data_IF_940818588121
#
_entry.id   IF_940818588121
#
_cell.length_a   1.000
_cell.length_b   1.000
_cell.length_c   1.000
_cell.angle_alpha   90.00
_cell.angle_beta   90.00
_cell.angle_gamma   90.00
#
_symmetry.space_group_name_H-M   'P 1'
#
loop_
_entity.id
_entity.type
_entity.pdbx_description
1 polymer ?
#
# COMPACT_ATOMS: atom_id res chain seq x y z
N UNK A 1 20.28 -8.27 -35.51
CA UNK A 1 19.71 -7.64 -34.79
C UNK A 1 18.24 -7.48 -34.84
N UNK A 2 17.99 -6.79 -35.48
CA UNK A 2 16.98 -6.32 -36.17
C UNK A 2 15.91 -7.45 -36.55
N UNK A 3 16.40 -7.83 -37.70
CA UNK A 3 15.85 -9.20 -38.59
C UNK A 3 15.30 -10.57 -37.41
N UNK A 4 16.20 -10.93 -36.76
CA UNK A 4 15.99 -11.90 -35.19
C UNK A 4 14.75 -11.73 -34.53
N UNK A 5 14.89 -10.58 -34.09
CA UNK A 5 13.49 -9.37 -33.13
C UNK A 5 12.22 -9.73 -33.93
N UNK A 6 11.92 -9.21 -35.11
CA UNK A 6 11.01 -9.37 -36.23
C UNK A 6 10.66 -10.87 -36.10
N UNK A 7 11.67 -11.97 -36.80
CA UNK A 7 11.12 -13.01 -36.60
C UNK A 7 10.73 -13.80 -35.30
N UNK A 8 11.63 -13.94 -33.65
CA UNK A 8 10.88 -14.44 -32.51
C UNK A 8 9.23 -13.30 -32.64
N UNK A 9 9.22 -12.37 -32.70
CA UNK A 9 7.81 -11.53 -32.29
C UNK A 9 7.02 -12.14 -33.40
N UNK A 10 6.91 -12.37 -34.39
CA UNK A 10 6.14 -13.40 -35.50
C UNK A 10 5.86 -14.47 -35.05
N UNK A 11 6.74 -15.32 -34.40
CA UNK A 11 6.78 -17.03 -33.99
C UNK A 11 6.13 -16.42 -32.51
N UNK A 12 5.93 -15.81 -31.70
CA UNK A 12 5.47 -15.64 -30.79
C UNK A 12 3.73 -15.45 -30.65
N UNK A 13 3.34 -14.06 -31.58
CA UNK A 13 2.01 -14.06 -32.26
C UNK A 13 1.74 -14.75 -32.61
N UNK A 14 2.00 -16.11 -33.44
CA UNK A 14 1.41 -17.29 -34.73
C UNK A 14 1.60 -18.19 -33.49
N UNK A 15 1.83 -17.77 -32.05
CA UNK A 15 2.06 -19.56 -31.47
C UNK A 15 3.02 -20.35 -32.17
N UNK A 16 3.75 -20.39 -33.28
CA UNK A 16 4.40 -20.56 -33.73
C UNK A 16 4.90 -22.57 -33.24
N UNK A 17 4.61 -23.82 -33.46
CA UNK A 17 5.87 -24.92 -33.25
C UNK A 17 7.40 -24.66 -33.41
N UNK A 18 7.90 -23.85 -33.65
CA UNK A 18 9.11 -23.33 -33.46
C UNK A 18 9.32 -22.95 -32.03
N UNK A 19 8.36 -22.90 -31.07
CA UNK A 19 8.78 -22.59 -29.73
C UNK A 19 7.86 -23.49 -28.47
N UNK A 20 7.64 -24.71 -29.61
CA UNK A 20 7.10 -25.45 -28.67
C UNK A 20 8.01 -26.99 -27.44
N UNK A 21 8.90 -26.59 -27.56
CA UNK A 21 9.47 -27.29 -27.43
C UNK A 21 10.68 -26.65 -26.28
N UNK A 22 11.08 -27.12 -25.37
CA UNK A 22 12.05 -26.61 -23.47
C UNK A 22 12.91 -26.10 -24.38
N UNK A 23 14.17 -26.64 -24.91
CA UNK A 23 15.39 -26.09 -25.64
C UNK A 23 15.02 -25.23 -26.66
N UNK A 24 14.20 -25.17 -27.64
CA UNK A 24 14.11 -23.79 -28.26
C UNK A 24 13.60 -22.74 -27.72
N UNK A 25 13.02 -23.21 -26.69
CA UNK A 25 12.91 -21.95 -25.75
C UNK A 25 14.28 -21.12 -24.87
N UNK A 26 14.77 -22.40 -23.92
CA UNK A 26 15.95 -21.78 -23.73
C UNK A 26 16.85 -21.22 -24.41
N UNK A 27 16.60 -21.55 -25.76
CA UNK A 27 17.64 -20.50 -26.97
C UNK A 27 17.01 -19.45 -27.64
N UNK A 28 15.99 -19.53 -27.58
CA UNK A 28 14.92 -17.86 -27.59
C UNK A 28 16.01 -17.04 -26.54
N UNK A 29 15.35 -17.70 -25.37
CA UNK A 29 15.76 -17.11 -23.84
C UNK A 29 17.11 -16.12 -23.77
N UNK A 30 18.02 -17.43 -23.97
CA UNK A 30 19.05 -17.01 -24.45
C UNK A 30 20.06 -16.06 -25.44
N UNK A 31 18.97 -16.19 -26.70
CA UNK A 31 19.17 -15.14 -27.70
C UNK A 31 18.45 -13.58 -27.21
N UNK A 32 17.23 -13.40 -26.23
CA UNK A 32 17.02 -12.29 -25.62
C UNK A 32 18.01 -11.62 -24.92
N UNK A 33 18.85 -12.29 -24.25
CA UNK A 33 18.88 -12.00 -23.07
C UNK A 33 20.62 -11.34 -23.74
N UNK A 34 20.90 -11.80 -24.47
CA UNK A 34 22.32 -11.40 -25.33
C UNK A 34 21.89 -10.11 -26.01
N UNK A 35 20.76 -9.62 -26.62
CA UNK A 35 20.21 -8.30 -26.99
C UNK A 35 20.47 -7.25 -26.02
N UNK A 36 19.41 -7.86 -24.95
CA UNK A 36 19.36 -6.47 -23.53
C UNK A 36 20.23 -6.59 -23.12
N UNK A 37 21.84 -6.80 -23.02
CA UNK A 37 22.36 -7.23 -22.07
C UNK A 37 23.68 -6.45 -23.34
N UNK A 38 23.40 -5.92 -24.28
CA UNK A 38 24.39 -5.27 -25.43
C UNK A 38 23.91 -3.41 -25.64
N UNK A 39 22.52 -3.57 -25.25
CA UNK A 39 21.53 -2.55 -25.29
C UNK A 39 22.39 -0.89 -24.67
N UNK A 40 23.78 -0.33 -25.05
CA UNK A 40 23.97 0.55 -24.71
C UNK A 40 23.71 1.99 -25.27
N UNK A 41 23.07 2.32 -25.96
CA UNK A 41 22.91 3.61 -26.18
C UNK A 41 21.22 3.56 -27.32
N UNK A 42 20.26 4.33 -27.05
CA UNK A 42 18.90 4.27 -27.83
C UNK A 42 19.35 5.33 -28.97
N UNK A 43 19.04 4.59 -29.99
CA UNK A 43 18.04 5.15 -31.16
C UNK A 43 17.17 5.15 -31.63
N UNK A 44 16.49 6.13 -32.51
CA UNK A 44 15.04 5.13 -32.74
C UNK A 44 14.43 4.02 -33.58
N UNK A 45 15.40 4.10 -34.50
CA UNK A 45 15.45 2.16 -34.58
C UNK A 45 16.02 1.10 -34.07
N UNK A 46 16.60 1.37 -32.47
CA UNK A 46 16.98 0.55 -31.95
C UNK A 46 15.58 0.62 -30.39
N UNK A 47 15.11 1.83 -30.82
CA UNK A 47 13.93 2.10 -29.54
C UNK A 47 12.54 1.17 -30.20
N UNK A 48 12.58 1.02 -31.50
CA UNK A 48 11.28 0.50 -32.00
C UNK A 48 11.70 -1.24 -31.88
N UNK A 49 12.79 -1.80 -32.60
CA UNK A 49 13.34 -2.94 -31.92
C UNK A 49 13.17 -3.25 -30.85
N UNK A 50 13.68 -2.72 -29.67
CA UNK A 50 13.75 -3.41 -28.55
C UNK A 50 12.29 -3.27 -27.78
N UNK A 51 11.65 -2.72 -28.60
CA UNK A 51 9.72 -2.63 -27.54
C UNK A 51 9.39 -3.27 -28.33
N UNK A 52 9.68 -3.83 -29.79
CA UNK A 52 8.87 -5.04 -30.52
C UNK A 52 9.29 -6.15 -29.48
N UNK A 53 10.83 -6.39 -29.30
CA UNK A 53 11.47 -7.64 -28.27
C UNK A 53 10.59 -7.42 -26.96
N UNK A 54 10.68 -6.35 -26.58
CA UNK A 54 9.55 -6.63 -25.03
C UNK A 54 8.82 -7.11 -25.02
N UNK A 55 7.37 -6.63 -25.92
CA UNK A 55 6.49 -7.12 -26.07
C UNK A 55 6.26 -8.66 -26.29
N UNK A 56 7.01 -8.66 -27.26
CA UNK A 56 7.36 -10.20 -27.74
C UNK A 56 7.64 -11.30 -26.44
N UNK A 57 8.75 -10.56 -25.95
CA UNK A 57 8.97 -11.24 -24.41
C UNK A 57 8.06 -11.75 -23.35
N UNK A 58 7.16 -10.37 -23.37
CA UNK A 58 6.11 -10.16 -22.65
C UNK A 58 4.93 -11.26 -22.78
N UNK A 59 5.07 -11.64 -23.91
CA UNK A 59 4.14 -12.59 -24.19
C UNK A 59 4.02 -14.13 -24.04
N UNK A 60 5.57 -14.37 -24.37
CA UNK A 60 6.46 -15.68 -24.69
C UNK A 60 6.12 -15.95 -23.07
N UNK A 61 6.47 -15.16 -22.24
CA UNK A 61 7.04 -15.40 -20.94
C UNK A 61 5.37 -16.15 -19.78
N UNK A 62 4.36 -15.83 -20.84
CA UNK A 62 2.63 -16.08 -19.97
C UNK A 62 3.25 -18.11 -19.86
N UNK A 63 3.73 -18.48 -20.82
CA UNK A 63 4.43 -20.16 -20.65
C UNK A 63 5.90 -20.20 -19.92
N UNK A 64 5.65 -21.05 -19.07
CA UNK A 64 6.33 -21.17 -17.96
C UNK A 64 7.55 -22.10 -18.50
N UNK A 65 7.35 -22.75 -19.50
CA UNK A 65 8.54 -23.63 -19.84
C UNK A 65 9.38 -23.25 -20.20
N UNK A 66 11.11 -23.93 -19.78
CA UNK A 66 12.10 -23.08 -20.28
C UNK A 66 12.71 -21.41 -20.10
N UNK A 67 11.98 -20.83 -19.87
CA UNK A 67 12.02 -19.59 -19.24
C UNK A 67 12.72 -19.18 -17.93
N UNK A 68 13.44 -19.90 -17.35
CA UNK A 68 14.05 -19.74 -15.89
C UNK A 68 15.24 -18.94 -16.28
N UNK A 69 16.19 -18.47 -16.59
CA UNK A 69 16.99 -17.29 -17.20
C UNK A 69 15.59 -15.88 -17.03
N UNK A 70 14.88 -16.07 -17.61
CA UNK A 70 14.25 -14.74 -17.77
C UNK A 70 13.50 -14.45 -16.44
N UNK A 71 13.20 -15.43 -15.96
CA UNK A 71 12.89 -15.23 -14.64
C UNK A 71 13.62 -14.87 -13.14
N UNK A 72 15.35 -14.72 -13.81
CA UNK A 72 16.57 -14.22 -13.04
C UNK A 72 16.45 -13.05 -12.58
N UNK A 73 17.24 -12.58 -11.35
CA UNK A 73 17.56 -11.40 -10.82
C UNK A 73 18.67 -10.49 -11.74
N UNK A 74 19.38 -11.16 -13.07
CA UNK A 74 20.25 -10.63 -13.55
C UNK A 74 18.75 -9.88 -14.78
N UNK A 75 18.34 -10.87 -15.39
CA UNK A 75 16.99 -10.36 -16.50
C UNK A 75 16.06 -9.24 -15.28
N UNK A 76 15.83 -9.53 -14.41
CA UNK A 76 14.87 -8.57 -13.52
C UNK A 76 16.08 -7.28 -13.70
N UNK A 77 17.03 -7.11 -13.39
CA UNK A 77 17.69 -6.01 -13.39
C UNK A 77 18.23 -5.68 -14.71
N UNK A 78 18.18 -6.13 -15.91
CA UNK A 78 18.10 -5.64 -17.39
C UNK A 78 16.98 -4.98 -17.77
N UNK A 79 15.46 -5.40 -17.63
CA UNK A 79 14.27 -4.85 -17.04
C UNK A 79 14.36 -3.41 -17.07
N UNK A 80 14.74 -3.51 -15.35
CA UNK A 80 14.85 -2.38 -14.47
C UNK A 80 15.38 -1.03 -14.96
N UNK A 81 16.86 -1.61 -15.75
CA UNK A 81 17.64 -0.52 -16.32
C UNK A 81 16.99 0.00 -17.43
N UNK A 82 15.94 -0.65 -18.16
CA UNK A 82 15.57 -0.32 -20.17
C UNK A 82 14.41 0.74 -19.16
N UNK A 83 13.72 0.75 -17.76
CA UNK A 83 12.72 1.46 -17.78
C UNK A 83 13.08 2.45 -17.23
N UNK A 84 14.59 2.62 -15.87
CA UNK A 84 14.85 3.69 -15.67
C UNK A 84 15.88 4.47 -16.63
N UNK A 85 15.84 4.14 -17.58
CA UNK A 85 16.85 5.07 -18.93
C UNK A 85 15.94 5.74 -19.23
N UNK A 86 15.74 6.88 -19.35
CA UNK A 86 15.08 8.52 -19.39
C UNK A 86 15.64 9.01 -21.45
N UNK A 87 16.29 8.01 -21.74
CA UNK A 87 16.69 8.18 -23.28
C UNK A 87 15.68 7.39 -24.29
N UNK A 88 15.77 6.31 -23.16
CA UNK A 88 14.39 5.63 -23.89
C UNK A 88 12.64 5.93 -23.87
N UNK A 89 11.52 5.90 -25.13
CA UNK A 89 10.65 6.23 -25.42
C UNK A 89 9.84 5.68 -24.10
N UNK A 90 8.85 6.60 -23.99
CA UNK A 90 7.57 6.17 -22.51
C UNK A 90 7.04 4.55 -23.11
N UNK A 91 6.55 4.39 -24.08
CA UNK A 91 6.16 2.97 -24.87
C UNK A 91 7.23 1.89 -24.02
N UNK A 92 8.62 1.98 -24.32
CA UNK A 92 9.96 0.92 -24.33
C UNK A 92 9.32 0.37 -22.65
N UNK A 93 9.76 1.90 -22.06
CA UNK A 93 9.87 1.93 -20.58
C UNK A 93 8.86 0.63 -19.95
N UNK A 94 7.30 1.34 -20.46
CA UNK A 94 6.34 0.54 -20.06
C UNK A 94 6.33 -0.66 -20.30
N UNK A 95 6.50 -1.03 -21.58
CA UNK A 95 6.77 -2.72 -21.86
C UNK A 95 8.23 -3.57 -21.17
N UNK A 96 8.61 -2.96 -20.53
CA UNK A 96 9.61 -3.38 -19.77
C UNK A 96 9.24 -3.82 -18.48
N UNK A 97 8.53 -3.04 -17.66
CA UNK A 97 7.70 -3.00 -16.19
C UNK A 97 7.00 -3.99 -16.75
N UNK A 98 6.40 -4.11 -17.53
CA UNK A 98 5.42 -5.37 -17.91
C UNK A 98 6.02 -6.54 -17.80
N UNK A 99 7.05 -6.99 -18.63
CA UNK A 99 8.05 -7.87 -18.39
C UNK A 99 8.31 -8.43 -16.88
N UNK A 100 9.03 -7.36 -15.85
CA UNK A 100 9.12 -7.24 -14.85
C UNK A 100 8.41 -8.02 -13.84
N UNK A 101 6.83 -7.38 -14.29
CA UNK A 101 5.27 -8.00 -13.42
C UNK A 101 5.15 -9.36 -13.87
N UNK A 102 5.58 -9.82 -15.11
CA UNK A 102 5.64 -11.25 -15.54
C UNK A 102 6.73 -12.08 -14.62
N UNK A 103 7.84 -11.75 -14.42
CA UNK A 103 8.95 -12.33 -13.47
C UNK A 103 8.24 -12.64 -11.85
N UNK A 104 7.95 -10.97 -11.99
CA UNK A 104 7.51 -11.20 -10.15
C UNK A 104 6.54 -11.98 -10.21
N UNK A 105 5.13 -12.01 -10.67
CA UNK A 105 4.09 -13.35 -10.74
C UNK A 105 4.57 -14.62 -10.97
N UNK A 106 5.28 -15.11 -11.66
CA UNK A 106 6.36 -16.50 -11.90
C UNK A 106 6.82 -17.01 -11.17
N UNK A 107 6.98 -16.30 -10.05
CA UNK A 107 8.32 -16.52 -8.92
C UNK A 107 7.77 -16.12 -7.53
N UNK A 108 6.92 -16.39 -6.84
CA UNK A 108 6.98 -15.90 -5.53
C UNK A 108 8.10 -15.87 -4.44
N UNK A 109 8.82 -16.63 -4.75
CA UNK A 109 9.72 -17.18 -3.39
C UNK A 109 11.34 -16.28 -3.94
N UNK A 110 11.30 -16.35 -5.50
CA UNK A 110 12.18 -14.68 -6.28
C UNK A 110 11.93 -13.77 -5.72
N UNK A 111 10.53 -13.17 -5.35
CA UNK A 111 10.14 -11.83 -4.63
C UNK A 111 10.98 -11.46 -3.62
N UNK A 112 10.74 -12.46 -2.31
CA UNK A 112 11.05 -12.41 -1.11
C UNK A 112 13.14 -12.27 -1.12
N UNK A 113 13.39 -13.38 -2.13
CA UNK A 113 14.77 -13.13 -1.80
C UNK A 113 15.77 -11.94 -2.95
N UNK A 114 14.93 -12.04 -4.19
CA UNK A 114 16.21 -11.11 -5.00
C UNK A 114 15.42 -10.08 -4.86
N UNK A 115 14.19 -9.47 -4.99
CA UNK A 115 13.78 -7.80 -4.92
C UNK A 115 14.77 -7.32 -3.33
N UNK A 116 14.44 -7.61 -2.37
CA UNK A 116 15.07 -7.60 -1.14
C UNK A 116 16.82 -7.26 -1.70
N UNK A 117 17.40 -8.39 -1.64
CA UNK A 117 18.60 -8.58 -1.73
C UNK A 117 19.42 -7.77 -2.90
N UNK A 118 18.76 -6.93 -3.99
CA UNK A 118 19.47 -5.83 -5.00
C UNK A 118 18.86 -4.73 -4.59
N UNK A 119 18.30 -4.13 -3.85
CA UNK A 119 17.43 -2.96 -3.53
C UNK A 119 16.33 -2.36 -4.67
N UNK A 120 15.86 -3.83 -5.15
CA UNK A 120 14.96 -2.85 -6.79
C UNK A 120 14.17 -1.91 -5.84
N UNK A 121 13.63 -1.84 -4.95
CA UNK A 121 12.32 -1.16 -4.23
C UNK A 121 13.20 0.15 -4.48
N UNK A 122 14.09 0.54 -3.55
CA UNK A 122 14.91 1.61 -3.44
C UNK A 122 14.65 2.30 -4.74
N UNK A 123 15.40 2.09 -6.00
CA UNK A 123 15.62 1.79 -7.59
C UNK A 123 14.35 2.13 -7.76
N UNK A 124 13.09 1.52 -7.56
CA UNK A 124 11.44 1.89 -8.19
C UNK A 124 11.17 3.44 -7.24
N UNK A 125 11.41 3.37 -6.46
CA UNK A 125 11.26 4.73 -5.66
C UNK A 125 11.84 5.66 -6.59
N UNK A 126 12.94 5.78 -7.08
CA UNK A 126 13.48 6.47 -7.69
C UNK A 126 12.77 6.79 -8.94
N UNK A 127 12.45 5.41 -9.64
CA UNK A 127 11.77 6.02 -10.73
C UNK A 127 10.43 6.59 -10.42
N UNK A 128 9.84 6.36 -9.19
CA UNK A 128 8.69 7.06 -9.03
C UNK A 128 8.89 8.63 -8.25
N UNK A 129 10.09 9.14 -8.56
CA UNK A 129 10.22 10.40 -8.15
C UNK A 129 10.53 12.01 -8.62
N UNK A 130 10.48 11.18 -10.09
CA UNK A 130 11.24 11.65 -11.68
C UNK A 130 9.91 12.35 -12.04
N UNK A 131 10.49 14.06 -12.59
CA UNK A 131 9.83 15.24 -12.56
C UNK A 131 8.84 14.94 -14.07
N UNK A 132 9.62 13.85 -14.58
CA UNK A 132 9.12 14.04 -16.10
C UNK A 132 8.18 12.56 -16.12
N UNK A 133 7.70 12.03 -15.05
CA UNK A 133 7.29 10.27 -14.95
C UNK A 133 5.34 10.17 -14.94
N UNK A 134 4.80 11.23 -15.21
CA UNK A 134 3.35 11.68 -15.11
C UNK A 134 3.03 10.32 -16.14
N UNK A 135 3.69 9.54 -16.44
CA UNK A 135 3.02 8.23 -17.35
C UNK A 135 3.71 6.98 -16.38
N UNK A 136 4.56 6.90 -15.67
CA UNK A 136 4.93 5.69 -14.82
C UNK A 136 3.91 6.12 -13.72
N UNK A 137 3.68 7.08 -13.26
CA UNK A 137 2.84 6.98 -11.77
C UNK A 137 0.96 7.00 -12.09
N UNK A 138 0.99 6.85 -13.25
CA UNK A 138 -0.61 6.53 -14.29
C UNK A 138 -0.55 5.44 -14.55
N UNK A 139 0.44 4.24 -14.67
CA UNK A 139 0.64 3.71 -15.26
C UNK A 139 0.00 1.96 -14.45
N UNK A 140 -0.93 1.87 -15.37
CA UNK A 140 -1.76 0.02 -14.84
C UNK A 140 -0.49 -0.50 -14.43
N UNK A 141 0.41 -0.35 -15.20
CA UNK A 141 1.57 -1.68 -14.91
C UNK A 141 2.39 -1.01 -13.61
N UNK A 142 2.79 -0.23 -13.57
CA UNK A 142 3.63 0.15 -12.15
C UNK A 142 2.86 -0.02 -10.96
N UNK A 143 1.37 -0.09 -10.91
CA UNK A 143 0.72 -0.49 -9.51
C UNK A 143 0.04 -1.89 -9.71
N UNK A 144 0.10 -2.50 -10.94
CA UNK A 144 0.04 -4.28 -10.85
C UNK A 144 1.14 -4.74 -10.15
N UNK A 145 2.72 -4.35 -10.80
CA UNK A 145 3.70 -4.67 -10.29
C UNK A 145 4.03 -4.51 -8.74
N UNK A 146 3.68 -3.43 -8.10
CA UNK A 146 3.63 -2.87 -7.26
C UNK A 146 2.61 -3.71 -6.01
N UNK A 147 1.30 -3.85 -6.55
CA UNK A 147 0.15 -4.91 -6.08
C UNK A 147 0.64 -6.31 -6.00
N UNK A 148 1.16 -6.22 -7.01
CA UNK A 148 1.86 -8.40 -7.22
C UNK A 148 2.93 -8.50 -6.26
N UNK A 149 4.24 -7.29 -6.40
CA UNK A 149 4.98 -7.47 -5.12
C UNK A 149 4.83 -7.36 -3.80
N UNK A 150 3.84 -6.82 -3.11
CA UNK A 150 3.30 -6.61 -2.18
C UNK A 150 2.68 -8.18 -1.95
N UNK A 151 1.48 -8.22 -2.59
CA UNK A 151 0.83 -9.37 -2.60
C UNK A 151 1.49 -10.63 -2.60
N UNK A 152 2.86 -10.68 -2.87
CA UNK A 152 3.35 -12.26 -2.88
C UNK A 152 4.25 -12.11 -2.08
N UNK A 153 5.03 -10.40 -1.39
CA UNK A 153 5.93 -10.53 -0.20
C UNK A 153 4.98 -11.04 1.31
N UNK A 154 3.58 -10.15 1.40
CA UNK A 154 3.06 -10.77 2.39
C UNK A 154 2.66 -11.98 2.07
N UNK A 155 1.50 -12.58 1.63
CA UNK A 155 0.65 -13.94 1.35
C UNK A 155 1.66 -15.21 0.81
N UNK A 156 3.13 -14.79 0.52
CA UNK A 156 3.80 -15.91 0.09
C UNK A 156 4.64 -16.76 0.60
N UNK A 157 5.41 -15.99 1.70
CA UNK A 157 6.13 -16.38 2.64
C UNK A 157 5.86 -16.40 4.18
N UNK A 158 6.86 -17.11 4.78
CA UNK A 158 7.09 -17.35 6.81
C UNK A 158 5.99 -16.06 7.43
N UNK A 159 5.08 -16.48 8.07
CA UNK A 159 4.33 -15.39 8.48
C UNK A 159 5.03 -14.69 9.78
N UNK A 160 5.74 -15.54 10.33
CA UNK A 160 7.04 -15.44 11.66
C UNK A 160 7.84 -13.76 11.01
N UNK A 161 8.39 -13.58 9.92
CA UNK A 161 8.77 -13.13 8.80
C UNK A 161 8.69 -11.71 8.59
N UNK A 162 6.82 -11.37 8.71
CA UNK A 162 6.65 -10.58 7.77
C UNK A 162 7.19 -9.01 8.83
N UNK A 163 7.25 -9.61 10.66
CA UNK A 163 7.52 -8.62 11.27
C UNK A 163 8.92 -8.69 12.15
N UNK A 164 9.85 -9.62 11.35
CA UNK A 164 11.22 -9.56 11.87
C UNK A 164 12.43 -9.30 10.07
N UNK A 165 13.29 -8.70 10.82
CA UNK A 165 14.48 -9.45 9.65
C UNK A 165 14.49 -8.29 8.30
N UNK A 166 15.13 -8.65 6.73
CA UNK A 166 15.26 -8.12 6.08
C UNK A 166 13.76 -8.23 5.23
N UNK A 167 12.91 -9.23 5.47
CA UNK A 167 11.13 -9.29 4.56
C UNK A 167 10.28 -7.83 5.71
N UNK A 168 10.80 -7.94 6.36
CA UNK A 168 9.59 -6.52 7.59
C UNK A 168 10.52 -5.38 6.61
N UNK A 169 11.45 -5.34 6.78
CA UNK A 169 12.15 -3.99 5.88
C UNK A 169 11.30 -3.72 4.58
N UNK A 170 11.29 -4.73 3.91
CA UNK A 170 11.40 -4.84 2.45
C UNK A 170 9.33 -4.24 2.20
N UNK A 171 8.92 -4.93 3.29
CA UNK A 171 7.32 -4.53 3.26
C UNK A 171 7.23 -3.31 3.64
N UNK A 172 7.88 -2.71 4.34
CA UNK A 172 7.78 -1.18 4.72
C UNK A 172 7.91 -0.09 3.96
N UNK A 173 8.98 -0.54 2.81
CA UNK A 173 9.90 0.08 2.12
C UNK A 173 8.73 0.04 0.41
N UNK A 174 8.03 -0.94 0.20
CA UNK A 174 7.10 -0.95 -0.46
C UNK A 174 5.93 -0.17 -0.06
N UNK A 175 5.17 -0.18 1.65
CA UNK A 175 4.25 0.78 1.49
C UNK A 175 4.85 2.07 1.94
N UNK A 176 6.02 2.52 2.03
CA UNK A 176 6.60 3.82 1.57
C UNK A 176 6.24 4.39 0.16
N UNK A 177 6.68 3.37 -0.88
CA UNK A 177 6.83 3.79 -2.03
C UNK A 177 5.00 4.09 -2.62
N UNK A 178 4.22 2.94 -2.45
CA UNK A 178 2.96 2.80 -2.14
C UNK A 178 2.24 4.43 -1.54
N UNK A 179 2.73 5.12 -0.14
CA UNK A 179 2.07 6.59 0.13
C UNK A 179 2.52 7.44 -0.98
N UNK A 180 4.20 7.19 -1.71
CA UNK A 180 4.48 8.15 -2.36
C UNK A 180 3.59 8.59 -3.54
N UNK A 181 3.30 7.31 -4.21
CA UNK A 181 2.53 6.78 -4.87
C UNK A 181 1.54 7.48 -5.22
N UNK A 182 0.17 7.14 -4.08
CA UNK A 182 -0.90 7.60 -3.60
C UNK A 182 -1.40 9.13 -3.56
N UNK A 183 0.14 9.77 -2.73
CA UNK A 183 -0.26 11.35 -2.98
C UNK A 183 -0.11 11.98 -4.11
N UNK A 184 0.64 11.51 -4.74
CA UNK A 184 1.10 11.89 -6.49
C UNK A 184 0.01 11.73 -7.30
N UNK A 185 -1.09 10.79 -7.02
CA UNK A 185 -2.05 10.45 -7.70
C UNK A 185 -3.37 11.24 -7.58
N UNK A 186 -3.10 12.34 -6.37
CA UNK A 186 -4.12 13.17 -6.31
C UNK A 186 -5.79 12.66 -6.10
N UNK A 187 -6.13 11.85 -5.68
CA UNK A 187 -7.16 11.06 -5.95
C UNK A 187 -8.66 11.76 -5.87
N UNK A 188 -9.01 11.86 -6.86
CA UNK A 188 -10.35 12.19 -7.50
C UNK A 188 -11.25 11.21 -8.38
N UNK A 189 -13.16 11.13 -7.67
CA UNK A 189 -13.75 10.91 -8.71
C UNK A 189 -14.01 11.68 -10.32
N UNK A 190 -13.43 12.27 -10.63
CA UNK A 190 -12.76 12.41 -11.92
C UNK A 190 -11.45 11.87 -12.24
N UNK A 191 -10.57 11.64 -11.54
CA UNK A 191 -9.70 10.81 -12.41
C UNK A 191 -9.62 9.21 -11.90
N UNK A 192 -10.77 8.64 -11.34
CA UNK A 192 -11.48 7.73 -10.91
C UNK A 192 -12.19 7.09 -12.36
N UNK A 193 -13.05 7.76 -13.01
CA UNK A 193 -13.66 7.88 -14.05
C UNK A 193 -12.51 7.73 -15.30
N UNK A 194 -11.55 8.38 -15.40
CA UNK A 194 -10.37 8.64 -16.49
C UNK A 194 -9.65 7.11 -16.71
N UNK A 195 -9.12 6.62 -15.26
CA UNK A 195 -7.92 5.35 -15.25
C UNK A 195 -8.44 4.07 -14.63
N UNK A 196 -9.87 3.74 -15.17
CA UNK A 196 -10.75 2.73 -14.06
C UNK A 196 -9.90 1.53 -13.12
N UNK A 197 -8.65 0.84 -14.37
CA UNK A 197 -7.94 -0.48 -14.28
C UNK A 197 -7.11 -0.13 -12.83
N UNK A 198 -6.47 1.11 -13.23
CA UNK A 198 -5.47 1.85 -11.88
C UNK A 198 -6.66 1.54 -10.89
N UNK A 199 -7.05 2.33 -10.64
CA UNK A 199 -8.40 2.76 -9.47
C UNK A 199 -8.82 1.04 -9.09
N UNK A 200 -9.01 0.18 -9.95
CA UNK A 200 -9.32 -1.25 -9.86
C UNK A 200 -8.11 -2.20 -9.07
N UNK A 201 -6.64 -1.73 -9.60
CA UNK A 201 -5.87 -2.09 -8.95
C UNK A 201 -5.42 -1.61 -7.76
N UNK A 202 -5.60 -0.22 -7.29
CA UNK A 202 -5.40 0.15 -5.89
C UNK A 202 -6.60 -0.13 -5.02
N UNK A 203 -7.50 -0.42 -5.24
CA UNK A 203 -8.79 -1.31 -4.40
C UNK A 203 -8.25 -2.60 -4.21
N UNK A 204 -7.74 -2.99 -4.78
CA UNK A 204 -7.26 -4.72 -4.43
C UNK A 204 -6.05 -4.42 -3.39
N UNK A 205 -4.73 -3.33 -3.71
CA UNK A 205 -3.94 -2.81 -2.94
C UNK A 205 -4.24 -2.77 -1.33
N UNK A 206 -5.56 -1.39 -1.48
CA UNK A 206 -6.28 -0.88 -0.13
C UNK A 206 -7.20 -2.50 0.96
N UNK A 207 -7.47 -3.26 -0.14
CA UNK A 207 -7.70 -4.52 1.08
C UNK A 207 -6.49 -5.43 1.46
N UNK A 208 -5.24 -5.20 0.55
CA UNK A 208 -4.26 -6.24 1.20
C UNK A 208 -3.58 -5.05 2.24
N UNK A 209 -3.68 -4.33 2.36
CA UNK A 209 -2.98 -3.25 3.30
C UNK A 209 -4.20 -3.58 4.76
N UNK A 210 -5.61 -3.31 4.49
CA UNK A 210 -6.32 -3.59 5.18
C UNK A 210 -5.56 -4.84 6.21
N UNK A 211 -5.46 -6.04 5.54
CA UNK A 211 -5.06 -7.71 6.29
C UNK A 211 -3.55 -7.11 6.59
N UNK A 212 -2.59 -6.06 6.14
CA UNK A 212 -1.78 -6.21 7.09
C UNK A 212 -2.33 -4.99 8.74
N UNK A 213 -3.19 -4.74 8.94
CA UNK A 213 -3.72 -4.07 9.96
C UNK A 213 -4.53 -5.13 10.39
N UNK A 214 -4.75 -6.65 10.23
CA UNK A 214 -5.39 -7.62 10.97
C UNK A 214 -4.10 -8.40 11.55
N UNK A 215 -2.81 -8.20 11.44
CA UNK A 215 -1.86 -8.74 11.71
C UNK A 215 -2.06 -8.24 13.36
N UNK A 216 -1.63 -9.61 14.41
CA UNK A 216 -1.76 -9.34 15.70
C UNK A 216 -0.51 -9.14 16.15
N UNK A 217 -0.33 -8.22 17.01
CA UNK A 217 0.94 -8.19 17.81
C UNK A 217 0.81 -9.36 18.75
N UNK A 218 1.99 -10.06 19.07
CA UNK A 218 2.21 -11.01 20.43
C UNK A 218 1.49 -10.42 21.40
N UNK A 219 1.05 -11.18 22.05
CA UNK A 219 0.31 -11.17 23.44
C UNK A 219 1.11 -10.79 25.00
N UNK A 220 2.54 -9.69 24.20
CA UNK A 220 3.14 -9.65 25.32
C UNK A 220 4.25 -8.22 24.81
N UNK A 221 4.01 -6.81 26.02
CA UNK A 221 4.52 -6.21 25.68
C UNK A 221 6.03 -6.30 26.04
N UNK A 222 6.89 -5.44 25.39
CA UNK A 222 6.73 -4.35 24.77
C UNK A 222 6.08 -4.78 23.01
N UNK A 223 5.23 -3.69 22.37
CA UNK A 223 4.91 -4.68 20.98
C UNK A 223 5.72 -4.73 20.26
N UNK A 224 6.00 -5.24 18.80
CA UNK A 224 6.71 -5.56 18.13
C UNK A 224 7.06 -4.47 17.39
N UNK A 225 8.00 -3.70 17.37
CA UNK A 225 8.68 -2.38 16.77
C UNK A 225 8.18 -2.65 15.31
N UNK A 226 8.50 -3.53 14.78
CA UNK A 226 8.86 -3.22 13.46
C UNK A 226 7.01 -3.51 12.48
N UNK A 227 6.40 -4.27 13.43
CA UNK A 227 4.91 -4.53 13.16
C UNK A 227 4.16 -2.98 13.30
N UNK A 228 4.81 -2.13 14.37
CA UNK A 228 3.92 -1.43 14.84
C UNK A 228 4.34 -0.07 13.51
N UNK A 229 5.84 -0.40 13.09
CA UNK A 229 5.71 0.28 11.97
C UNK A 229 5.43 0.00 10.41
N UNK A 230 5.13 -0.85 10.32
CA UNK A 230 4.35 -1.53 9.13
C UNK A 230 3.46 -0.71 8.62
N UNK A 231 2.62 -1.17 10.63
CA UNK A 231 0.84 -0.75 10.00
C UNK A 231 0.76 0.82 10.37
N UNK A 232 1.37 1.47 10.87
CA UNK A 232 1.59 3.07 11.24
C UNK A 232 1.74 3.54 9.51
N UNK A 233 2.56 2.39 8.89
CA UNK A 233 3.20 3.25 7.37
C UNK A 233 1.83 2.63 6.76
N UNK A 234 1.78 2.02 6.66
CA UNK A 234 -0.14 1.53 6.10
C UNK A 234 -1.26 2.79 6.95
N UNK A 235 -1.37 3.62 7.75
CA UNK A 235 -2.26 4.05 7.92
C UNK A 235 -1.91 6.08 7.37
N UNK A 236 -0.60 6.10 7.09
CA UNK A 236 -0.26 7.02 5.88
C UNK A 236 -0.42 6.74 4.77
N UNK A 237 -0.30 5.42 4.50
CA UNK A 237 -1.15 5.68 2.82
C UNK A 237 -2.89 5.56 3.24
N UNK A 238 -3.14 5.50 4.15
CA UNK A 238 -5.16 5.92 4.18
C UNK A 238 -5.27 6.65 4.93
N UNK A 239 -4.43 7.79 5.19
CA UNK A 239 -4.78 9.13 5.50
C UNK A 239 -4.79 9.79 4.12
N UNK A 240 -4.28 9.79 3.33
CA UNK A 240 -4.05 10.12 2.12
C UNK A 240 -5.35 9.87 0.59
N UNK A 241 -6.13 8.51 1.36
CA UNK A 241 -6.98 8.18 0.51
C UNK A 241 -9.03 8.82 0.66
N UNK A 242 -9.49 9.26 -0.07
CA UNK A 242 -10.66 9.96 0.19
C UNK A 242 -11.69 8.91 1.10
N UNK A 243 -11.89 9.28 2.19
CA UNK A 243 -13.01 9.12 3.50
C UNK A 243 -14.44 8.26 2.88
N UNK A 244 -14.46 8.77 1.43
CA UNK A 244 -15.68 7.39 0.91
C UNK A 244 -14.80 6.11 0.54
N UNK A 245 -13.80 6.36 0.06
CA UNK A 245 -13.14 5.28 -0.32
C UNK A 245 -12.63 4.36 0.54
N UNK A 246 -12.27 4.99 1.77
CA UNK A 246 -11.76 4.01 2.75
C UNK A 246 -12.88 3.21 3.74
N UNK A 247 -14.20 3.80 3.37
CA UNK A 247 -15.20 3.41 4.00
C UNK A 247 -15.86 2.08 3.18
N UNK A 248 -15.61 1.95 2.02
CA UNK A 248 -16.46 1.17 0.96
C UNK A 248 -15.24 -0.18 1.37
N UNK A 249 -14.10 -0.27 1.26
CA UNK A 249 -13.18 -0.78 1.35
C UNK A 249 -13.30 -1.93 2.42
N UNK A 250 -13.59 -0.83 3.59
CA UNK A 250 -13.73 -1.56 5.03
C UNK A 250 -15.08 -2.17 5.31
N UNK A 251 -16.29 -1.84 4.43
CA UNK A 251 -17.37 -2.34 4.15
C UNK A 251 -17.61 -3.89 3.31
N UNK A 252 -17.08 -3.61 2.40
CA UNK A 252 -16.91 -4.79 1.75
C UNK A 252 -16.31 -5.53 2.55
N UNK A 253 -14.36 -5.36 2.41
CA UNK A 253 -14.34 -6.27 3.67
C UNK A 253 -14.30 -7.52 4.26
N UNK A 254 -15.66 -6.25 5.12
CA UNK A 254 -16.37 -6.98 6.48
C UNK A 254 -17.07 -7.91 5.87
N UNK A 255 -17.89 -7.50 4.91
CA UNK A 255 -19.05 -8.20 4.20
C UNK A 255 -18.22 -9.36 3.76
N UNK A 256 -17.03 -9.55 3.06
CA UNK A 256 -16.51 -10.53 2.78
C UNK A 256 -16.08 -11.73 3.87
N UNK A 257 -15.97 -10.99 5.20
CA UNK A 257 -15.24 -12.09 5.97
C UNK A 257 -17.02 -12.20 7.07
N UNK A 258 -18.02 -11.71 6.22
CA UNK A 258 -19.02 -11.98 7.73
C UNK A 258 -19.44 -13.17 8.05
N UNK A 259 -19.20 -14.39 7.51
CA UNK A 259 -19.55 -15.69 7.85
C UNK A 259 -18.38 -16.09 8.75
N UNK A 260 -17.58 -15.34 9.28
CA UNK A 260 -16.45 -15.66 10.63
C UNK A 260 -16.49 -14.44 11.65
N UNK A 261 -17.70 -14.23 12.24
CA UNK A 261 -17.53 -13.76 13.80
C UNK A 261 -18.43 -12.81 13.54
N UNK A 262 -18.89 -12.20 14.72
CA UNK A 262 -19.43 -10.38 14.56
C UNK A 262 -18.22 -9.88 15.65
N UNK A 263 -17.12 -9.42 14.48
CA UNK A 263 -16.26 -8.50 14.73
C UNK A 263 -16.59 -7.63 14.31
N UNK A 264 -16.14 -6.62 15.34
CA UNK A 264 -16.47 -4.96 15.16
C UNK A 264 -15.71 -4.45 13.50
N UNK A 265 -16.76 -4.01 12.69
CA UNK A 265 -16.38 -3.86 11.26
C UNK A 265 -15.20 -2.71 11.31
N UNK A 266 -14.38 -1.81 12.23
CA UNK A 266 -13.67 -0.84 12.53
C UNK A 266 -12.50 -1.88 13.60
N UNK A 267 -12.70 -3.08 13.72
CA UNK A 267 -11.54 -3.82 14.38
C UNK A 267 -9.98 -3.30 14.49
N UNK A 268 -9.47 -3.66 12.55
CA UNK A 268 -8.25 -3.16 12.27
C UNK A 268 -7.74 -2.11 12.93
N UNK A 269 -8.13 -0.79 12.63
CA UNK A 269 -8.20 0.35 12.57
C UNK A 269 -8.30 0.84 14.26
N UNK A 270 -9.33 0.22 15.08
CA UNK A 270 -9.04 0.59 16.42
C UNK A 270 -8.29 -0.29 17.28
N UNK A 271 -7.57 -1.78 16.92
CA UNK A 271 -6.93 -2.17 17.39
C UNK A 271 -4.86 -1.26 17.56
N UNK A 272 -5.19 -0.77 15.95
CA UNK A 272 -3.81 -0.03 15.63
C UNK A 272 -3.92 1.03 16.43
N UNK A 273 -5.26 1.92 16.24
CA UNK A 273 -5.18 3.11 17.45
C UNK A 273 -5.10 2.82 19.21
N UNK A 274 -5.16 1.37 19.08
CA UNK A 274 -5.07 0.66 20.71
C UNK A 274 -3.29 1.10 21.20
N UNK A 275 -2.92 0.49 19.87
CA UNK A 275 -0.93 0.02 20.13
C UNK A 275 -0.72 1.26 19.97
N UNK A 276 -0.86 2.64 19.19
CA UNK A 276 -0.38 3.83 19.00
C UNK A 276 -0.70 4.57 20.35
N UNK A 277 -1.67 4.25 20.91
CA UNK A 277 -2.18 4.89 22.55
C UNK A 277 -0.78 4.34 23.58
N UNK A 278 -0.69 2.94 23.65
CA UNK A 278 0.19 2.43 24.18
C UNK A 278 1.25 2.77 24.23
N UNK A 279 2.20 2.55 22.81
CA UNK A 279 3.65 3.07 22.75
C UNK A 279 3.85 3.99 22.37
N UNK A 280 2.95 5.87 22.04
CA UNK A 280 2.76 7.23 22.36
C UNK A 280 3.03 7.49 23.48
N UNK A 281 1.59 6.87 24.33
CA UNK A 281 1.58 7.47 25.83
C UNK A 281 1.78 6.76 27.02
N UNK A 282 1.81 5.39 26.72
CA UNK A 282 1.32 5.03 27.90
C UNK A 282 3.52 4.35 28.32
N UNK A 283 3.63 3.86 27.23
CA UNK A 283 4.98 3.25 27.20
C UNK A 283 5.90 4.28 26.95
N UNK A 284 5.85 5.31 25.98
CA UNK A 284 6.62 6.25 25.40
C UNK A 284 7.53 5.96 24.64
N UNK A 285 7.80 5.01 23.92
CA UNK A 285 8.92 4.42 22.75
C UNK A 285 8.47 5.19 21.57
N UNK A 286 7.36 5.80 21.07
CA UNK A 286 7.71 6.41 19.93
C UNK A 286 6.96 7.89 20.47
N UNK A 287 7.28 8.51 19.60
CA UNK A 287 7.40 10.07 19.71
C UNK A 287 5.69 10.43 19.05
N UNK A 288 4.87 11.23 19.38
CA UNK A 288 4.05 11.81 19.58
C UNK A 288 3.60 12.22 18.25
N UNK A 289 4.22 12.61 17.41
CA UNK A 289 3.87 12.51 15.52
C UNK A 289 3.79 11.48 15.25
N UNK A 290 4.21 10.78 15.20
CA UNK A 290 3.23 8.75 14.71
C UNK A 290 2.05 8.77 15.09
N UNK A 291 1.39 8.75 15.95
CA UNK A 291 0.16 9.30 16.34
C UNK A 291 -0.91 9.91 14.79
N UNK A 292 -0.34 10.80 14.73
CA UNK A 292 -0.92 11.58 13.62
C UNK A 292 -1.36 11.13 12.63
N UNK A 293 -0.95 10.13 11.50
CA UNK A 293 -1.49 9.70 10.76
C UNK A 293 -2.62 8.64 11.70
N UNK A 294 -2.88 8.37 12.29
CA UNK A 294 -3.80 7.29 12.90
C UNK A 294 -5.14 8.27 13.35
N UNK A 295 -5.02 9.42 13.78
CA UNK A 295 -5.95 9.89 14.10
C UNK A 295 -6.85 10.37 13.10
N UNK A 296 -5.87 11.05 11.85
CA UNK A 296 -6.11 11.20 10.58
C UNK A 296 -7.29 10.63 10.24
N UNK A 297 -6.72 9.28 9.94
CA UNK A 297 -7.79 8.59 9.14
C UNK A 297 -9.15 8.09 10.18
N UNK A 298 -8.92 8.08 11.21
CA UNK A 298 -10.08 8.30 12.68
C UNK A 298 -10.71 9.12 11.83
N UNK A 299 -10.39 10.40 12.54
CA UNK A 299 -11.23 11.53 11.58
C UNK A 299 -11.74 11.26 9.91
N UNK A 300 -11.16 11.16 9.08
CA UNK A 300 -11.55 11.14 8.08
C UNK A 300 -12.97 10.02 7.68
N UNK A 301 -12.70 8.88 8.52
CA UNK A 301 -13.53 7.93 8.63
C UNK A 301 -14.93 8.41 9.48
N UNK A 302 -14.94 9.25 10.44
CA UNK A 302 -15.89 9.56 11.12
C UNK A 302 -16.65 10.66 10.38
N UNK A 303 -15.73 11.55 9.70
CA UNK A 303 -16.55 12.79 9.23
C UNK A 303 -17.08 12.47 8.05
N UNK A 304 -16.95 11.15 7.35
CA UNK A 304 -17.54 10.65 6.30
C UNK A 304 -19.41 11.07 6.46
N UNK A 305 -19.95 10.77 7.78
CA UNK A 305 -21.00 10.64 8.33
C UNK A 305 -21.99 9.11 7.78
N UNK A 306 -20.95 8.29 7.75
CA UNK A 306 -21.24 6.87 7.48
C UNK A 306 -21.75 6.39 8.94
N UNK A 307 -23.36 6.05 9.30
CA UNK A 307 -24.15 5.66 10.30
C UNK A 307 -23.29 4.42 10.84
N UNK A 308 -22.71 3.41 10.00
CA UNK A 308 -22.27 1.92 10.77
C UNK A 308 -20.67 2.54 11.39
N UNK A 309 -19.71 2.99 10.40
CA UNK A 309 -18.57 3.57 11.14
C UNK A 309 -19.14 4.72 12.40
N UNK A 310 -19.94 5.47 12.38
CA UNK A 310 -19.38 6.74 13.67
C UNK A 310 -20.52 5.53 14.54
N UNK A 311 -21.19 4.44 14.12
CA UNK A 311 -22.07 4.18 15.74
C UNK A 311 -20.59 3.00 16.28
N UNK A 312 -20.04 2.02 15.03
CA UNK A 312 -18.86 1.75 15.38
C UNK A 312 -17.67 2.03 16.28
N UNK A 313 -17.32 3.96 16.01
CA UNK A 313 -16.36 4.35 16.74
C UNK A 313 -16.83 4.75 18.16
N UNK A 314 -18.35 4.94 18.10
CA UNK A 314 -18.87 5.76 19.34
C UNK A 314 -19.25 4.46 20.05
N UNK A 315 -19.46 3.18 19.75
CA UNK A 315 -19.96 2.08 20.62
C UNK A 315 -18.11 1.44 21.52
N UNK A 316 -17.17 1.96 20.92
CA UNK A 316 -15.73 1.13 21.25
C UNK A 316 -14.95 2.32 21.75
N UNK A 317 -15.43 3.96 21.35
CA UNK A 317 -14.23 4.69 22.39
C UNK A 317 -14.84 5.52 23.31
N UNK A 318 -16.19 6.03 22.92
CA UNK A 318 -16.64 6.58 24.59
C UNK A 318 -17.50 6.09 24.88
N UNK A 319 -16.95 5.89 26.77
CA UNK A 319 -17.40 5.53 27.52
C UNK A 319 -18.86 6.38 27.88
N UNK A 320 -19.76 4.98 28.17
CA UNK A 320 -21.07 5.04 28.54
C UNK A 320 -21.42 5.40 30.25
N UNK A 321 -22.37 6.64 30.19
CA UNK A 321 -22.67 6.71 31.70
C UNK A 321 -22.75 4.90 32.91
N UNK A 322 -23.10 4.10 32.30
CA UNK A 322 -23.18 2.80 33.36
C UNK A 322 -21.43 1.99 32.98
N UNK A 323 -20.48 2.87 33.28
CA UNK A 323 -19.10 2.02 32.76
C UNK A 323 -18.91 1.33 33.62
N UNK A 324 -20.24 0.99 34.49
CA UNK A 324 -19.57 -0.37 35.63
C UNK A 324 -19.33 -2.01 35.11
N UNK A 325 -19.34 -1.90 34.21
CA UNK A 325 -19.69 -3.76 33.32
C UNK A 325 -18.09 -3.47 32.92
N UNK A 326 -17.29 -4.99 32.89
CA UNK A 326 -15.83 -5.24 32.72
C UNK A 326 -15.97 -4.78 31.27
N UNK A 327 -16.83 -5.12 29.93
CA UNK A 327 -16.68 -4.74 28.85
C UNK A 327 -16.69 -3.57 28.45
N UNK A 328 -17.09 -2.13 29.53
CA UNK A 328 -16.62 -0.69 29.41
C UNK A 328 -15.22 -0.15 29.82
N UNK A 329 -14.40 -1.24 30.35
CA UNK A 329 -13.38 -0.35 30.83
C UNK A 329 -11.90 -0.48 29.66
N UNK A 330 -12.25 -1.21 28.80
CA UNK A 330 -11.14 -0.63 28.32
C UNK A 330 -11.57 0.58 27.05
N UNK A 331 -13.04 0.94 26.58
CA UNK A 331 -13.64 2.08 26.10
C UNK A 331 -13.13 3.20 27.26
N UNK A 332 -13.52 3.01 28.57
CA UNK A 332 -12.42 4.31 29.41
C UNK A 332 -11.40 4.50 29.57
N UNK A 333 -10.67 3.81 29.22
CA UNK A 333 -9.17 3.70 28.97
C UNK A 333 -8.87 4.75 27.66
N UNK A 334 -8.92 3.68 26.27
CA UNK A 334 -9.08 4.20 25.44
C UNK A 334 -9.19 6.34 25.45
N UNK A 335 -10.70 6.39 25.79
CA UNK A 335 -11.20 7.58 25.86
C UNK A 335 -10.36 8.50 26.90
N UNK A 336 -9.91 8.07 27.86
CA UNK A 336 -8.89 8.42 28.87
C UNK A 336 -7.79 9.41 28.21
N UNK A 337 -7.46 8.20 27.37
CA UNK A 337 -5.80 8.47 26.67
C UNK A 337 -6.08 9.80 25.75
N UNK A 338 -6.93 9.80 24.72
CA UNK A 338 -7.08 10.30 23.91
C UNK A 338 -7.42 11.57 24.46
N UNK A 339 -8.29 12.25 25.49
CA UNK A 339 -8.07 12.98 26.50
C UNK A 339 -7.31 13.82 27.13
N UNK A 340 -6.07 13.03 26.83
CA UNK A 340 -4.73 13.56 27.56
C UNK A 340 -4.60 14.28 26.22
N UNK A 341 -4.67 14.35 24.96
CA UNK A 341 -3.73 14.55 24.04
C UNK A 341 -5.09 16.01 23.27
N UNK A 342 -5.82 16.30 23.98
CA UNK A 342 -6.91 17.74 24.41
C UNK A 342 -5.98 18.70 24.91
N UNK A 343 -5.11 18.87 25.41
CA UNK A 343 -4.28 19.56 26.16
C UNK A 343 -2.32 19.58 25.63
N UNK A 344 -2.54 18.83 24.45
CA UNK A 344 -0.63 18.77 23.96
C UNK A 344 -0.44 19.78 23.70
N UNK A 345 1.56 19.71 23.51
CA UNK A 345 1.58 21.47 22.39
C UNK A 345 1.54 20.85 20.74
N UNK A 346 1.60 19.48 20.56
CA UNK A 346 1.68 19.40 19.29
C UNK A 346 -0.11 20.07 18.78
N UNK A 347 0.16 20.54 17.74
CA UNK A 347 -1.27 21.49 17.48
C UNK A 347 -1.86 20.23 16.29
N UNK A 348 -1.67 19.59 15.48
CA UNK A 348 -2.20 18.68 14.83
C UNK A 348 -2.76 17.61 15.77
N UNK A 349 -2.04 16.53 16.38
CA UNK A 349 -2.33 15.81 17.47
C UNK A 349 -3.54 16.56 18.62
N UNK A 350 -3.46 17.71 18.90
CA UNK A 350 -4.80 18.54 19.71
C UNK A 350 -6.08 18.42 18.70
N UNK A 351 -5.50 18.92 17.74
CA UNK A 351 -6.58 19.01 16.71
C UNK A 351 -7.19 18.50 15.91
N UNK A 352 -6.77 17.13 15.74
CA UNK A 352 -7.41 15.63 15.30
C UNK A 352 -8.15 15.08 16.59
N UNK A 353 -7.25 14.95 17.36
CA UNK A 353 -8.17 14.47 18.76
C UNK A 353 -9.40 15.16 18.87
N UNK A 354 -9.28 16.27 19.02
CA UNK A 354 -10.49 17.00 19.43
C UNK A 354 -11.36 17.08 18.45
N UNK A 355 -11.01 17.22 16.96
CA UNK A 355 -12.59 17.28 15.79
C UNK A 355 -12.86 15.64 15.79
N UNK A 356 -12.66 14.67 15.82
CA UNK A 356 -12.88 13.41 16.16
C UNK A 356 -13.54 13.38 17.44
N UNK A 357 -13.24 13.31 18.34
CA UNK A 357 -14.25 13.78 19.77
C UNK A 357 -15.60 14.24 19.36
N UNK A 358 -15.30 15.34 18.93
CA UNK A 358 -16.50 16.24 18.33
C UNK A 358 -17.65 15.56 17.54
N UNK A 359 -16.99 15.06 16.59
CA UNK A 359 -17.74 14.31 15.11
C UNK A 359 -18.48 13.09 16.20
N UNK A 360 -17.37 12.34 17.06
CA UNK A 360 -18.45 11.23 17.92
C UNK A 360 -19.43 11.71 18.62
N UNK A 361 -19.39 13.20 19.34
CA UNK A 361 -20.65 13.63 20.55
C UNK A 361 -21.74 14.15 19.26
N UNK A 362 -21.56 13.44 18.22
CA UNK A 362 -22.92 14.38 17.13
C UNK A 362 -22.49 16.00 16.81
N UNK A 363 -21.42 16.73 16.97
CA UNK A 363 -21.24 18.06 16.73
C UNK A 363 -22.03 18.14 18.09
N UNK A 364 -22.42 18.14 18.99
CA UNK A 364 -23.35 18.42 20.55
C UNK A 364 -21.77 19.28 21.35
N UNK A 365 -21.92 20.30 20.98
CA UNK A 365 -21.50 21.04 22.01
C UNK A 365 -21.48 21.16 23.70
N UNK A 366 -22.65 20.54 24.10
CA UNK A 366 -22.83 19.68 25.20
C UNK A 366 -22.80 18.70 25.47
N UNK A 367 -22.54 17.56 24.96
CA UNK A 367 -22.37 16.42 24.85
C UNK A 367 -20.38 16.46 24.95
N UNK A 368 -20.44 16.90 23.77
CA UNK A 368 -18.73 17.55 23.87
C UNK A 368 -17.68 17.87 25.08
N UNK A 369 -18.89 18.75 25.77
CA UNK A 369 -18.06 19.21 26.66
C UNK A 369 -18.69 18.31 28.07
N UNK A 370 -19.84 17.70 28.08
CA UNK A 370 -19.76 16.63 29.14
C UNK A 370 -18.74 15.70 29.51
N UNK A 371 -17.93 15.29 27.96
CA UNK A 371 -17.33 13.90 27.75
C UNK A 371 -15.59 14.82 28.63
N UNK A 372 -15.05 15.96 27.70
CA UNK A 372 -14.09 16.37 27.74
C UNK A 372 -13.99 17.34 28.95
N UNK A 373 -14.72 18.22 29.15
CA UNK A 373 -14.90 18.82 30.43
C UNK A 373 -14.42 20.75 29.20
N UNK A 374 -15.25 21.39 30.27
CA UNK A 374 -15.36 22.91 29.44
C UNK A 374 -13.84 23.39 28.82
N UNK A 375 -12.82 22.98 30.02
CA UNK A 375 -11.70 23.99 29.61
C UNK A 375 -10.85 23.00 28.42
N UNK A 376 -10.98 21.57 28.38
CA UNK A 376 -10.60 21.11 27.39
C UNK A 376 -11.58 21.76 25.72
N UNK A 377 -12.84 21.71 25.89
CA UNK A 377 -13.77 22.01 24.76
C UNK A 377 -13.55 23.29 24.00
N UNK A 378 -12.99 24.27 25.01
CA UNK A 378 -13.43 26.10 25.03
C UNK A 378 -12.79 25.90 23.69
N UNK A 379 -11.80 25.06 23.19
CA UNK A 379 -10.42 25.94 22.25
C UNK A 379 -10.90 25.41 20.67
N UNK A 380 -11.79 23.97 20.96
CA UNK A 380 -12.44 24.16 19.21
C UNK A 380 -13.78 24.39 19.02
N UNK A 381 -14.86 24.88 20.65
CA UNK A 381 -16.13 25.52 20.25
C UNK A 381 -15.98 26.59 20.05
N UNK A 382 -14.73 27.82 20.52
CA UNK A 382 -14.79 29.21 19.97
C UNK A 382 -14.14 28.61 18.43
N UNK A 383 -13.38 27.87 17.88
CA UNK A 383 -12.86 27.72 16.72
C UNK A 383 -14.46 27.42 15.87
N UNK A 384 -15.16 26.88 16.47
CA UNK A 384 -16.66 26.17 15.40
C UNK A 384 -17.76 27.18 15.47
N UNK A 385 -17.47 28.35 16.43
CA UNK A 385 -18.20 29.19 16.68
C UNK A 385 -19.85 29.02 17.36
N UNK A 386 -19.32 27.98 18.65
CA UNK A 386 -20.55 27.15 19.68
C UNK A 386 -20.37 27.79 21.22
N UNK A 387 -18.99 28.39 21.19
CA UNK A 387 -18.71 28.63 22.39
C UNK A 387 -19.50 29.61 22.92
#
# INVERSE_FOLDING_TARGET
>A
MTSWIEEFARAVESGAALLDSVQAREEAVDKILAVLTKVESPTAKKDEAIYRLLGACRVFMRDRRGIDKLLSAESLDCFLQLAENQLWSSPLREEALKCMINSVYSRPEFVSETLVAKGFVTRFLSLAKLEDTVSLHCSLEAWQLIYTTLFYGFKHGNQAEIVVGSRATFLLDLVKLITVLVNEMQWTAKQEKLQPDVFCTVDRLGRLLLEILQLKHPDVSPLNGSLVDLKNKVMEVFMLLPGSLLVALIQQQHQENADLKEEPMLLPVLDHLHAMLLVVRIEKTRPLKDLLSTLIVCHNLAKTGDRDILACFKKNILPTDAATSSFDRPKALFFKHLKFFLTCLDTDVRRYTSELLFLLCDENAKEYTHHTGVGNAIGLLRTKGLA
#
